data_IF_961048484267
#
_entry.id   IF_961048484267
#
_cell.length_a   1.000
_cell.length_b   1.000
_cell.length_c   1.000
_cell.angle_alpha   90.00
_cell.angle_beta   90.00
_cell.angle_gamma   90.00
#
_symmetry.space_group_name_H-M   'P 1'
#
loop_
_entity.id
_entity.type
_entity.pdbx_description
1 polymer ?
#
# COMPACT_ATOMS: atom_id res chain seq x y z
N UNK A 1 -3.45 -1.55 14.14
CA UNK A 1 -3.39 -2.74 14.74
C UNK A 1 -2.83 -3.66 14.05
N UNK A 2 -2.39 -3.10 12.86
CA UNK A 2 -1.45 -4.73 12.33
C UNK A 2 0.19 -4.43 12.30
N UNK A 3 0.76 -3.21 13.52
CA UNK A 3 2.47 -2.90 13.88
C UNK A 3 2.13 -3.74 14.94
N UNK A 4 0.89 -4.38 15.77
CA UNK A 4 1.10 -5.28 16.85
C UNK A 4 0.94 -6.59 16.54
N UNK A 5 0.26 -7.16 15.74
CA UNK A 5 0.22 -8.71 15.37
C UNK A 5 1.48 -9.10 15.00
N UNK A 6 2.13 -8.59 13.87
CA UNK A 6 3.11 -9.51 13.19
C UNK A 6 4.34 -9.66 14.44
N UNK A 7 5.06 -8.29 15.07
CA UNK A 7 5.46 -7.74 16.07
C UNK A 7 5.24 -9.06 17.79
N UNK A 8 4.16 -9.00 17.91
CA UNK A 8 3.87 -10.23 18.99
C UNK A 8 3.38 -11.68 19.08
N UNK A 9 3.32 -11.97 16.91
CA UNK A 9 3.75 -12.94 16.65
C UNK A 9 5.36 -13.41 16.48
N UNK A 10 5.99 -12.52 16.29
CA UNK A 10 7.62 -12.35 16.36
C UNK A 10 8.08 -12.66 17.93
N UNK A 11 7.64 -11.94 19.05
CA UNK A 11 7.84 -11.91 20.19
C UNK A 11 7.88 -13.66 21.06
N UNK A 12 6.49 -14.09 20.60
CA UNK A 12 6.28 -15.55 20.76
C UNK A 12 7.82 -16.88 20.57
N UNK A 13 8.53 -16.30 19.21
CA UNK A 13 9.26 -16.82 18.74
C UNK A 13 10.32 -17.61 19.90
N UNK A 14 10.82 -17.36 21.02
CA UNK A 14 11.44 -17.76 21.79
C UNK A 14 11.22 -19.13 22.81
N UNK A 15 9.38 -19.34 22.75
CA UNK A 15 8.70 -20.32 23.12
C UNK A 15 8.02 -21.17 22.49
N UNK A 16 8.08 -21.20 20.85
CA UNK A 16 8.15 -21.97 19.99
C UNK A 16 7.85 -23.07 20.07
N UNK A 17 9.42 -23.99 20.80
CA UNK A 17 9.40 -25.29 21.29
C UNK A 17 8.72 -25.98 22.55
N UNK A 18 7.93 -25.03 23.34
CA UNK A 18 7.93 -25.38 24.69
C UNK A 18 5.73 -25.62 24.55
N UNK A 19 5.56 -24.94 23.04
CA UNK A 19 4.21 -25.18 22.71
C UNK A 19 3.65 -25.98 21.84
N UNK A 20 2.23 -26.47 22.32
CA UNK A 20 1.87 -27.97 21.52
C UNK A 20 2.41 -27.54 20.11
N UNK A 21 2.35 -29.02 19.41
CA UNK A 21 1.97 -29.07 18.00
C UNK A 21 0.85 -28.31 17.18
N UNK A 22 0.20 -28.30 17.81
CA UNK A 22 -1.77 -27.94 17.46
C UNK A 22 -1.50 -26.04 17.88
N UNK A 23 -1.14 -26.15 18.50
CA UNK A 23 -0.78 -24.19 19.00
C UNK A 23 0.14 -23.93 17.72
N UNK A 24 1.39 -24.51 17.48
CA UNK A 24 2.58 -24.14 16.35
C UNK A 24 1.75 -24.06 14.99
N UNK A 25 1.01 -24.71 14.91
CA UNK A 25 0.46 -24.96 13.19
C UNK A 25 -0.54 -24.00 13.37
N UNK A 26 -1.00 -22.88 13.93
CA UNK A 26 -2.46 -21.73 13.99
C UNK A 26 -1.47 -20.61 13.89
N UNK A 27 -0.43 -21.17 14.91
CA UNK A 27 0.54 -19.80 15.16
C UNK A 27 1.13 -19.52 13.43
N UNK A 28 1.67 -20.59 12.44
CA UNK A 28 2.53 -20.58 11.59
C UNK A 28 1.41 -20.40 10.39
N UNK A 29 -0.08 -20.21 10.35
CA UNK A 29 -0.90 -20.20 9.52
C UNK A 29 -1.22 -18.81 9.62
N UNK A 30 -1.06 -18.21 11.21
CA UNK A 30 -1.81 -16.65 11.05
C UNK A 30 -0.18 -15.91 10.72
N UNK A 31 0.86 -16.45 10.53
CA UNK A 31 2.19 -15.74 10.37
C UNK A 31 2.45 -15.77 8.72
N UNK A 32 1.96 -16.70 8.63
CA UNK A 32 1.32 -16.91 6.95
C UNK A 32 0.29 -16.13 6.34
N UNK A 33 -0.85 -16.06 6.67
CA UNK A 33 -2.01 -15.28 6.88
C UNK A 33 -1.62 -13.34 6.52
N UNK A 34 -0.88 -13.36 7.71
CA UNK A 34 -0.71 -11.69 8.05
C UNK A 34 0.64 -11.16 6.94
N UNK A 35 1.25 -12.53 6.41
CA UNK A 35 2.51 -11.71 5.40
C UNK A 35 1.71 -12.20 3.89
N UNK A 36 0.22 -13.01 3.52
CA UNK A 36 -0.21 -12.47 2.58
C UNK A 36 -1.01 -11.07 2.25
N UNK A 37 -1.11 -11.01 3.66
CA UNK A 37 -2.26 -9.35 3.50
C UNK A 37 -1.56 -8.64 3.20
N UNK A 38 0.33 -8.57 4.07
CA UNK A 38 1.07 -7.61 3.67
C UNK A 38 1.95 -7.65 2.54
N UNK A 39 1.73 -8.83 1.78
CA UNK A 39 2.07 -8.59 0.34
C UNK A 39 1.19 -8.13 -0.34
N UNK A 40 -0.11 -8.49 -0.30
CA UNK A 40 -1.64 -7.83 -1.26
C UNK A 40 -1.32 -6.18 -0.94
N UNK A 41 -1.23 -5.63 0.74
CA UNK A 41 -1.12 -4.29 0.58
C UNK A 41 -0.29 -3.51 -0.09
N UNK A 42 1.21 -3.95 -0.45
CA UNK A 42 2.13 -3.19 -0.85
C UNK A 42 2.21 -3.72 -2.16
N UNK A 43 1.67 -4.98 -2.97
CA UNK A 43 1.14 -4.71 -4.18
C UNK A 43 0.30 -3.73 -4.77
N UNK A 44 -0.64 -3.77 -3.97
CA UNK A 44 -1.71 -2.78 -3.97
C UNK A 44 -0.88 -0.93 -4.11
N UNK A 45 -0.30 -1.01 -2.82
CA UNK A 45 -0.06 0.45 -3.07
C UNK A 45 1.18 0.53 -3.75
N UNK A 46 2.06 -0.35 -4.66
CA UNK A 46 2.82 -0.10 -5.96
C UNK A 46 1.99 -0.21 -6.97
N UNK A 47 0.64 0.04 -7.03
CA UNK A 47 0.28 -0.02 -8.22
C UNK A 47 -0.61 1.23 -8.39
N UNK A 48 -0.32 2.13 -7.44
CA UNK A 48 -0.99 3.33 -7.25
C UNK A 48 0.20 4.42 -8.28
N UNK A 49 1.33 3.67 -8.23
CA UNK A 49 2.63 4.70 -9.18
C UNK A 49 1.83 4.75 -10.65
N UNK A 50 1.05 3.96 -10.85
CA UNK A 50 0.32 3.70 -12.40
C UNK A 50 -1.25 5.00 -12.38
N UNK A 51 -0.81 6.20 -12.62
CA UNK A 51 -2.29 7.08 -12.73
C UNK A 51 -3.57 6.88 -13.23
N UNK A 52 -3.34 5.95 -14.38
CA UNK A 52 -4.31 5.26 -15.59
C UNK A 52 -4.71 4.35 -14.10
N UNK A 53 -4.46 3.61 -13.47
CA UNK A 53 -4.96 3.08 -12.41
C UNK A 53 -5.65 3.19 -11.44
N UNK A 54 -5.37 4.82 -10.86
CA UNK A 54 -6.09 5.57 -10.03
C UNK A 54 -7.65 5.91 -10.77
N UNK A 55 -7.29 6.22 -11.80
CA UNK A 55 -8.20 6.66 -13.26
C UNK A 55 -9.61 5.78 -13.20
N UNK A 56 -9.19 4.57 -12.95
CA UNK A 56 -9.71 2.90 -13.26
C UNK A 56 -10.55 2.70 -11.49
N UNK A 57 -9.89 3.06 -10.77
CA UNK A 57 -11.04 3.39 -9.47
C UNK A 57 -11.51 4.65 -9.33
N UNK A 58 -11.26 5.97 -9.89
CA UNK A 58 -12.09 6.67 -9.63
C UNK A 58 -13.58 6.73 -10.81
N UNK A 59 -13.30 6.41 -11.50
CA UNK A 59 -14.47 5.90 -12.68
C UNK A 59 -15.60 4.90 -12.17
N UNK A 60 -14.90 3.58 -11.24
CA UNK A 60 -15.87 2.90 -10.64
C UNK A 60 -16.38 3.11 -9.25
N UNK A 61 -16.25 3.94 -9.09
CA UNK A 61 -16.46 4.71 -8.02
C UNK A 61 -15.86 4.65 -6.19
N UNK A 62 -15.04 3.97 -6.17
CA UNK A 62 -14.43 3.63 -5.43
C UNK A 62 -13.89 4.28 -3.91
N UNK A 63 -13.71 5.74 -4.90
CA UNK A 63 -13.36 7.23 -3.87
C UNK A 63 -14.55 7.19 -3.18
N UNK A 64 -16.00 7.05 -3.50
CA UNK A 64 -16.54 7.73 -3.18
C UNK A 64 -17.46 6.26 -1.77
N UNK A 65 -16.65 5.25 -1.85
CA UNK A 65 -16.80 4.46 -0.79
C UNK A 65 -16.17 4.88 0.86
N UNK A 66 -16.33 5.10 1.90
CA UNK A 66 -15.76 5.50 2.95
C UNK A 66 -14.81 4.74 3.67
N UNK A 67 -15.35 3.61 3.21
CA UNK A 67 -14.03 2.20 4.07
C UNK A 67 -13.36 2.05 3.06
N UNK A 68 -13.10 2.28 1.57
CA UNK A 68 -12.17 2.52 1.08
C UNK A 68 -11.26 3.60 0.75
N UNK A 69 -11.93 4.91 1.10
CA UNK A 69 -11.26 5.78 1.90
C UNK A 69 -9.99 5.71 3.13
N UNK A 70 -10.68 5.03 3.84
CA UNK A 70 -10.20 4.45 4.96
C UNK A 70 -9.01 3.28 5.17
N UNK A 71 -9.53 2.96 4.24
CA UNK A 71 -8.53 1.79 3.55
C UNK A 71 -6.90 2.36 3.21
N UNK A 72 -7.21 3.25 2.45
CA UNK A 72 -5.94 4.17 2.13
C UNK A 72 -5.37 5.00 3.22
N UNK A 73 -5.96 5.32 3.83
CA UNK A 73 -5.31 6.20 5.14
C UNK A 73 -4.36 4.86 6.04
N UNK A 74 -5.10 3.79 6.54
CA UNK A 74 -4.54 3.16 7.07
C UNK A 74 -2.88 2.71 6.01
N UNK A 75 -3.12 2.63 4.85
CA UNK A 75 -1.97 2.16 3.88
C UNK A 75 -0.63 3.06 4.19
N UNK A 76 -1.13 4.30 4.29
CA UNK A 76 0.22 5.58 5.16
C UNK A 76 1.40 4.88 6.38
N UNK A 77 1.33 3.43 6.55
CA UNK A 77 1.88 3.28 7.89
C UNK A 77 3.25 2.30 6.75
N UNK A 78 3.33 2.53 5.57
CA UNK A 78 3.91 2.27 3.90
C UNK A 78 5.05 3.25 4.10
N UNK A 79 4.71 4.49 4.79
CA UNK A 79 5.40 5.52 5.04
C UNK A 79 7.24 5.55 5.97
N UNK A 80 6.33 4.91 6.86
CA UNK A 80 6.96 4.65 8.08
C UNK A 80 8.83 3.92 7.18
N UNK A 81 9.60 4.28 8.07
CA UNK A 81 11.00 3.83 7.54
C UNK A 81 11.32 2.08 7.49
N UNK A 82 10.53 1.75 7.94
CA UNK A 82 11.05 0.22 8.52
C UNK A 82 10.00 -0.50 7.45
N UNK A 83 8.78 0.38 7.15
CA UNK A 83 8.52 -0.28 5.63
C UNK A 83 8.44 0.16 4.18
N UNK A 84 9.02 1.21 4.17
CA UNK A 84 9.84 2.04 3.24
C UNK A 84 10.80 1.23 1.83
N UNK A 85 11.77 0.27 3.00
CA UNK A 85 12.79 -0.14 2.29
C UNK A 85 11.98 -1.35 1.40
N UNK A 86 10.88 -1.65 1.37
CA UNK A 86 9.77 -2.43 0.59
C UNK A 86 9.31 -2.12 -0.65
N UNK A 87 9.28 -0.63 -0.68
CA UNK A 87 8.56 0.08 -1.46
C UNK A 87 9.75 0.24 -2.79
N UNK A 88 9.23 -0.44 -3.93
CA UNK A 88 9.99 -0.75 -5.72
C UNK A 88 9.73 0.94 -6.21
N UNK A 89 8.52 1.40 -5.94
CA UNK A 89 7.70 2.70 -6.99
C UNK A 89 7.98 4.07 -5.86
N UNK A 90 8.76 4.94 -5.95
CA UNK A 90 8.27 5.70 -4.50
C UNK A 90 7.37 6.72 -4.89
N UNK A 91 7.37 6.90 -6.22
CA UNK A 91 5.85 7.35 -6.59
C UNK A 91 4.78 7.16 -6.26
N UNK A 92 4.58 5.94 -5.94
CA UNK A 92 3.15 5.04 -5.22
C UNK A 92 2.85 5.91 -3.63
N UNK A 93 3.98 5.90 -3.08
CA UNK A 93 4.08 6.79 -1.88
C UNK A 93 3.35 8.56 -1.88
N UNK A 94 4.03 9.15 -3.26
CA UNK A 94 3.57 10.62 -3.53
C UNK A 94 1.95 10.27 -4.01
N UNK A 95 1.79 9.09 -4.57
CA UNK A 95 0.57 9.58 -5.17
C UNK A 95 -0.49 8.72 -4.27
N UNK A 96 -0.25 7.97 -3.40
CA UNK A 96 -1.27 7.78 -1.92
C UNK A 96 -1.56 8.74 -0.87
N UNK A 97 -0.10 9.67 -1.08
CA UNK A 97 -1.13 11.26 -0.43
C UNK A 97 -1.70 11.76 -0.85
N UNK A 98 -1.32 11.89 -1.98
CA UNK A 98 -2.44 12.88 -2.69
C UNK A 98 -3.90 11.98 -2.99
N UNK A 99 -4.05 11.62 -3.08
CA UNK A 99 -5.38 10.14 -2.66
C UNK A 99 -6.19 11.06 -1.34
N UNK A 100 -5.32 11.01 -0.21
CA UNK A 100 -6.04 11.84 1.20
C UNK A 100 -6.56 13.01 0.85
N UNK A 101 -6.34 13.75 -0.07
CA UNK A 101 -7.32 15.17 -0.90
C UNK A 101 -8.09 14.44 -1.27
N UNK A 102 -9.49 14.70 -0.85
CA UNK A 102 -10.56 14.71 -1.60
C UNK A 102 -11.02 15.29 -3.01
N UNK A 103 -10.52 16.34 -3.77
CA UNK A 103 -10.30 17.18 -4.60
C UNK A 103 -9.59 16.82 -5.81
N UNK A 104 -8.36 15.71 -5.34
CA UNK A 104 -7.43 15.03 -6.16
C UNK A 104 -8.29 13.87 -6.38
N UNK A 105 -8.77 12.96 -5.45
CA UNK A 105 -9.66 11.82 -6.02
C UNK A 105 -11.06 11.98 -7.12
N UNK A 106 -11.46 13.42 -7.09
CA UNK A 106 -12.23 14.25 -7.73
C UNK A 106 -11.61 14.40 -9.19
N UNK A 107 -10.75 14.85 -9.77
CA UNK A 107 -10.09 15.63 -10.13
C UNK A 107 -9.42 14.00 -11.26
N UNK A 108 -9.16 13.09 -10.63
CA UNK A 108 -8.56 11.65 -11.02
C UNK A 108 -9.84 11.29 -11.95
N UNK A 109 -11.01 11.63 -11.96
CA UNK A 109 -12.49 11.00 -12.93
C UNK A 109 -12.30 11.74 -13.99
N UNK A 110 -11.28 12.63 -14.15
CA UNK A 110 -11.18 13.29 -15.85
C UNK A 110 -9.80 12.01 -16.11
N UNK A 111 -9.88 12.01 -17.54
CA UNK A 111 -8.90 10.91 -18.28
C UNK A 111 -7.85 12.55 -18.56
N UNK A 112 -7.81 13.65 -19.27
CA UNK A 112 -6.85 14.48 -19.45
C UNK A 112 -5.93 14.54 -18.18
N UNK A 113 -6.59 14.69 -16.61
CA UNK A 113 -5.85 14.96 -15.55
C UNK A 113 -4.71 13.50 -15.16
N UNK A 114 -5.48 12.60 -15.49
CA UNK A 114 -4.73 11.28 -15.29
C UNK A 114 -3.69 11.29 -16.47
N UNK A 115 -3.88 11.58 -17.42
CA UNK A 115 -2.44 11.19 -18.66
C UNK A 115 -1.36 12.97 -18.49
N UNK A 116 -2.12 13.89 -18.23
CA UNK A 116 -1.13 14.98 -17.30
C UNK A 116 -0.05 14.26 -16.59
N UNK A 117 -0.58 13.77 -15.54
CA UNK A 117 0.13 13.41 -13.96
C UNK A 117 0.86 12.17 -14.67
N UNK A 118 0.86 10.99 -15.55
CA UNK A 118 1.32 9.81 -16.32
C UNK A 118 2.51 11.03 -16.87
N UNK A 119 2.51 11.81 -17.86
CA UNK A 119 3.94 12.18 -18.23
C UNK A 119 4.40 13.07 -17.62
N UNK A 120 3.67 13.88 -15.91
CA UNK A 120 5.28 14.39 -15.21
C UNK A 120 5.34 13.32 -14.68
N UNK A 121 5.07 11.96 -14.24
CA UNK A 121 5.63 11.35 -14.04
C UNK A 121 7.21 10.80 -14.62
N UNK A 122 6.55 10.18 -16.37
CA UNK A 122 7.58 9.70 -16.94
C UNK A 122 9.11 11.05 -17.52
N UNK A 123 8.54 12.25 -17.50
CA UNK A 123 9.40 13.56 -17.37
C UNK A 123 10.41 13.56 -15.94
N UNK A 124 9.71 13.58 -14.57
CA UNK A 124 10.72 13.08 -13.83
C UNK A 124 11.33 11.76 -13.87
N UNK A 125 11.36 11.17 -14.10
CA UNK A 125 12.10 9.62 -14.17
C UNK A 125 13.06 10.22 -14.64
N UNK A 126 13.36 10.51 -16.57
CA UNK A 126 14.02 10.81 -17.42
C UNK A 126 14.78 11.81 -16.98
N UNK A 127 14.78 12.99 -16.23
CA UNK A 127 15.62 13.77 -15.34
C UNK A 127 16.62 13.12 -14.39
N UNK A 128 15.79 12.38 -13.94
CA UNK A 128 16.42 11.38 -12.76
C UNK A 128 18.09 10.78 -13.49
N UNK A 129 17.37 10.03 -14.33
CA UNK A 129 18.28 9.18 -15.04
C UNK A 129 19.63 10.04 -16.50
N UNK A 130 19.35 11.46 -16.31
CA UNK A 130 20.10 12.55 -16.82
C UNK A 130 21.24 12.93 -16.05
N UNK A 131 21.11 12.56 -14.83
CA UNK A 131 22.18 12.84 -13.98
C UNK A 131 23.34 11.79 -13.29
#
# INVERSE_FOLDING_TARGET
MFSTSILASLALLPNLQLQSKSTQIILMQQIYDDYKRFQMDLEFVQLLANPQYIYQLAIKQYFEDDQFVNYLQYLLYFKRPEFLKYIKYPVCIKMLDCLQNEEFRLQMKDRNFADKISKQIEVTFQILQSK
#
